data_IF_815807733872
#
_entry.id   IF_815807733872
#
_cell.length_a   1.000
_cell.length_b   1.000
_cell.length_c   1.000
_cell.angle_alpha   90.00
_cell.angle_beta   90.00
_cell.angle_gamma   90.00
#
_symmetry.space_group_name_H-M   'P 1'
#
loop_
_entity.id
_entity.type
_entity.pdbx_description
1 polymer ?
#
# COMPACT_ATOMS: atom_id res chain seq x y z
N UNK A 1 -1.86 -21.32 10.19
CA UNK A 1 -2.52 -20.90 8.81
C UNK A 1 -2.38 -19.08 8.75
N UNK A 2 -1.22 -19.33 8.47
CA UNK A 2 -0.26 -17.39 8.35
C UNK A 2 0.47 -17.24 7.00
N UNK A 3 0.25 -17.20 5.91
CA UNK A 3 0.87 -17.17 4.92
C UNK A 3 -0.30 -16.19 3.80
N UNK A 4 -0.19 -15.25 4.02
CA UNK A 4 -1.28 -13.84 3.18
C UNK A 4 -1.17 -12.47 3.28
N UNK A 5 0.50 -12.09 3.26
CA UNK A 5 0.70 -10.59 3.63
C UNK A 5 2.01 -10.49 3.03
N UNK A 6 2.21 -11.01 2.34
CA UNK A 6 3.89 -10.99 1.31
C UNK A 6 3.44 -10.75 -0.11
N UNK A 7 1.82 -10.06 0.19
CA UNK A 7 2.04 -10.02 -1.82
C UNK A 7 1.41 -8.67 -2.04
N UNK A 8 2.23 -7.90 -1.40
CA UNK A 8 1.45 -6.07 -1.58
C UNK A 8 2.82 -5.09 -2.00
N UNK A 9 3.71 -6.18 -2.60
CA UNK A 9 4.66 -5.80 -3.63
C UNK A 9 4.80 -6.65 -4.58
N UNK A 10 3.89 -7.41 -4.62
CA UNK A 10 3.79 -8.42 -5.58
C UNK A 10 1.94 -8.92 -6.31
N UNK A 11 1.58 -8.03 -6.16
CA UNK A 11 -0.10 -7.92 -6.59
C UNK A 11 -0.10 -6.92 -7.32
N UNK A 12 0.70 -5.95 -8.55
CA UNK A 12 -0.37 -5.35 -9.47
C UNK A 12 -0.69 -6.39 -10.92
N UNK A 13 -0.79 -7.46 -11.12
CA UNK A 13 -1.11 -8.18 -11.87
C UNK A 13 -2.39 -9.08 -11.34
N UNK A 14 -3.06 -9.18 -12.21
CA UNK A 14 -4.80 -9.50 -11.38
C UNK A 14 -5.87 -8.59 -11.32
N UNK A 15 -5.96 -7.88 -11.56
CA UNK A 15 -7.20 -7.23 -11.87
C UNK A 15 -7.68 -5.92 -12.68
N UNK A 16 -7.72 -6.20 -14.32
CA UNK A 16 -8.48 -5.67 -14.88
C UNK A 16 -8.81 -6.53 -16.22
N UNK A 17 -10.04 -7.45 -16.02
CA UNK A 17 -11.01 -7.76 -16.98
C UNK A 17 -11.66 -6.18 -17.88
N UNK A 18 -11.55 -5.89 -18.94
CA UNK A 18 -12.11 -5.38 -20.05
C UNK A 18 -13.24 -4.73 -19.19
N UNK A 19 -13.16 -2.94 -19.48
CA UNK A 19 -14.30 -2.06 -20.11
C UNK A 19 -13.23 -1.46 -21.02
N UNK A 20 -12.82 -1.29 -22.07
CA UNK A 20 -12.57 -0.28 -23.20
C UNK A 20 -13.32 1.17 -22.98
N UNK A 21 -12.27 2.04 -22.04
CA UNK A 21 -12.51 3.40 -22.15
C UNK A 21 -11.12 3.78 -22.50
N UNK A 22 -10.98 4.66 -24.01
CA UNK A 22 -9.95 5.19 -24.03
C UNK A 22 -9.83 6.78 -23.50
N UNK A 23 -8.83 6.42 -22.60
CA UNK A 23 -8.35 7.84 -21.65
C UNK A 23 -6.78 7.59 -21.77
N UNK A 24 -5.88 8.60 -21.98
CA UNK A 24 -4.77 8.49 -22.26
C UNK A 24 -3.74 7.68 -21.53
N UNK A 25 -2.80 7.16 -21.92
CA UNK A 25 -1.71 6.39 -21.44
C UNK A 25 -0.84 7.22 -20.23
N UNK A 26 -1.34 7.00 -19.33
CA UNK A 26 -0.21 7.75 -17.93
C UNK A 26 0.35 6.39 -17.95
N UNK A 27 1.42 6.16 -18.13
CA UNK A 27 2.64 4.87 -18.18
C UNK A 27 2.35 5.12 -16.35
N UNK A 28 2.04 3.29 -15.58
CA UNK A 28 1.97 3.38 -14.43
C UNK A 28 3.69 3.91 -13.80
N UNK A 29 3.30 4.80 -12.68
CA UNK A 29 4.32 5.09 -12.12
C UNK A 29 5.06 4.36 -10.93
N UNK A 30 6.16 3.80 -11.96
CA UNK A 30 7.30 3.26 -11.22
C UNK A 30 7.69 3.71 -9.61
N UNK A 31 7.74 3.07 -8.86
CA UNK A 31 7.76 3.53 -7.43
C UNK A 31 9.24 3.73 -7.47
N UNK A 32 9.43 5.31 -6.74
CA UNK A 32 10.96 6.19 -7.03
C UNK A 32 11.86 4.97 -6.42
N UNK A 33 13.45 5.12 -6.57
CA UNK A 33 14.14 4.20 -6.48
C UNK A 33 14.51 4.83 -5.06
N UNK A 34 14.80 3.83 -4.32
CA UNK A 34 15.20 4.06 -2.59
C UNK A 34 16.90 5.17 -2.64
N UNK A 35 16.27 6.25 -1.94
CA UNK A 35 17.50 7.38 -2.05
C UNK A 35 18.49 6.72 -1.64
N UNK A 36 19.32 5.87 -0.92
CA UNK A 36 20.43 5.58 -0.77
C UNK A 36 20.84 5.07 -2.18
N UNK A 37 20.18 4.71 -3.21
CA UNK A 37 21.02 4.37 -4.15
C UNK A 37 21.13 5.38 -5.20
N UNK A 38 21.09 6.68 -4.98
CA UNK A 38 21.82 7.84 -5.58
C UNK A 38 22.89 8.26 -5.90
N UNK A 39 23.46 7.81 -4.49
CA UNK A 39 25.18 7.49 -4.18
C UNK A 39 25.94 6.81 -4.45
N UNK A 40 25.19 5.65 -5.08
CA UNK A 40 26.06 4.33 -5.28
C UNK A 40 26.35 4.73 -6.94
N UNK A 41 27.44 3.67 -7.20
CA UNK A 41 27.61 3.14 -8.36
C UNK A 41 26.66 2.97 -9.16
N UNK A 42 26.98 2.52 -10.91
CA UNK A 42 25.39 1.91 -11.07
C UNK A 42 26.29 0.34 -11.01
N UNK A 43 26.91 -0.16 -10.75
CA UNK A 43 27.73 -1.78 -10.45
C UNK A 43 26.37 -1.62 -9.44
N UNK A 44 27.10 -0.67 -8.53
CA UNK A 44 26.06 -1.02 -6.70
C UNK A 44 25.05 -1.36 -7.08
N UNK A 45 24.09 -0.38 -7.88
CA UNK A 45 22.70 -0.19 -8.51
C UNK A 45 22.63 -1.77 -9.00
N UNK A 46 22.75 -2.13 -9.73
CA UNK A 46 22.55 -3.61 -10.54
C UNK A 46 23.08 -4.84 -9.14
N UNK A 47 23.80 -5.09 -8.27
CA UNK A 47 24.10 -5.64 -7.58
C UNK A 47 23.25 -5.33 -6.08
N UNK A 48 22.27 -4.61 -6.15
CA UNK A 48 21.07 -4.70 -5.03
C UNK A 48 20.07 -5.10 -5.69
N UNK A 49 19.66 -5.12 -6.94
CA UNK A 49 18.39 -5.37 -8.31
C UNK A 49 18.55 -6.58 -7.84
N UNK A 50 20.38 -7.20 -8.27
CA UNK A 50 20.59 -8.49 -8.10
C UNK A 50 19.66 -9.34 -7.13
N UNK A 51 20.15 -8.78 -5.93
CA UNK A 51 19.35 -9.19 -4.80
C UNK A 51 18.11 -9.49 -4.61
N UNK A 52 17.48 -8.31 -4.82
CA UNK A 52 16.03 -8.24 -4.85
C UNK A 52 15.29 -9.50 -5.84
N UNK A 53 16.39 -9.90 -6.71
CA UNK A 53 15.26 -10.54 -8.08
C UNK A 53 15.51 -11.69 -6.99
N UNK A 54 16.32 -12.12 -6.44
CA UNK A 54 16.57 -13.89 -6.18
C UNK A 54 14.79 -14.58 -5.55
N UNK A 55 14.74 -15.31 -6.54
CA UNK A 55 12.78 -15.47 -5.73
C UNK A 55 12.94 -17.29 -4.66
N UNK A 56 14.52 -17.68 -4.48
CA UNK A 56 14.48 -18.67 -3.97
C UNK A 56 15.32 -18.52 -2.43
N UNK A 57 15.23 -17.12 -1.68
CA UNK A 57 15.28 -16.40 -0.57
C UNK A 57 14.30 -16.16 -0.08
N UNK A 58 14.77 -16.28 1.51
CA UNK A 58 13.66 -15.32 2.26
C UNK A 58 13.60 -14.09 2.61
N UNK A 59 12.36 -13.39 2.53
CA UNK A 59 13.11 -11.47 2.69
C UNK A 59 14.44 -11.50 3.93
N UNK A 60 14.40 -12.22 4.84
CA UNK A 60 15.09 -12.15 6.08
C UNK A 60 16.79 -12.54 5.77
N UNK A 61 16.36 -13.04 4.79
CA UNK A 61 18.01 -13.49 4.15
C UNK A 61 18.61 -12.47 2.97
N UNK A 62 17.56 -12.25 2.43
CA UNK A 62 17.63 -10.80 1.47
C UNK A 62 17.83 -9.84 2.00
N UNK A 63 17.33 -9.04 3.54
CA UNK A 63 18.11 -8.46 3.90
C UNK A 63 19.28 -8.38 4.60
N UNK A 64 19.39 -9.26 4.94
CA UNK A 64 21.15 -9.68 5.69
C UNK A 64 22.66 -9.51 3.91
N UNK A 65 21.96 -9.57 2.92
CA UNK A 65 22.34 -9.67 1.78
C UNK A 65 22.59 -8.13 1.41
N UNK A 66 21.54 -7.58 1.76
CA UNK A 66 21.57 -5.65 1.26
C UNK A 66 22.62 -5.19 2.43
N UNK A 67 22.25 -5.58 3.75
CA UNK A 67 23.17 -5.39 4.60
C UNK A 67 24.99 -5.00 4.42
N UNK A 68 25.04 -6.52 3.76
CA UNK A 68 26.46 -6.78 3.43
C UNK A 68 26.53 -5.81 2.28
N UNK A 69 25.77 -5.80 0.86
CA UNK A 69 26.23 -5.13 0.42
C UNK A 69 26.07 -3.88 0.45
N UNK A 70 25.72 -3.31 1.83
CA UNK A 70 25.62 -1.15 2.38
C UNK A 70 26.91 -1.12 2.77
N UNK A 71 27.12 -2.49 3.43
CA UNK A 71 28.53 -2.36 4.18
C UNK A 71 29.92 -2.24 3.01
N UNK A 72 29.68 -2.98 1.86
CA UNK A 72 30.49 -3.45 1.32
C UNK A 72 31.01 -1.77 -0.06
N UNK A 73 29.77 -1.02 -0.16
CA UNK A 73 29.44 0.33 -0.76
C UNK A 73 29.59 1.31 0.44
N UNK A 74 29.79 1.60 1.28
CA UNK A 74 29.71 2.35 2.58
C UNK A 74 28.60 3.50 2.41
N UNK A 75 27.55 2.67 2.60
CA UNK A 75 25.94 3.37 2.40
C UNK A 75 24.98 2.75 3.72
N UNK A 76 25.86 1.53 4.64
CA UNK A 76 24.93 0.93 5.72
C UNK A 76 23.83 1.93 6.55
N UNK A 77 24.26 2.76 7.33
CA UNK A 77 23.78 4.53 7.69
C UNK A 77 22.23 4.50 7.05
N UNK A 78 22.49 4.45 5.74
CA UNK A 78 21.44 5.06 4.76
C UNK A 78 20.57 4.01 4.48
N UNK A 79 20.81 2.68 4.74
CA UNK A 79 20.18 1.52 4.50
C UNK A 79 19.08 1.34 5.66
N UNK A 80 19.87 1.39 6.80
CA UNK A 80 19.08 1.07 8.04
C UNK A 80 18.34 2.46 8.49
N UNK A 81 18.43 3.67 8.26
CA UNK A 81 17.51 4.73 8.42
C UNK A 81 16.39 4.42 7.23
N UNK A 82 16.25 3.91 6.30
CA UNK A 82 15.67 3.71 5.31
C UNK A 82 14.66 2.54 5.74
N UNK A 83 15.33 1.50 6.29
CA UNK A 83 14.86 -0.16 6.96
C UNK A 83 13.52 0.40 8.02
N UNK A 84 14.16 0.94 8.98
CA UNK A 84 13.97 1.69 9.72
C UNK A 84 12.19 2.70 9.72
N UNK A 85 12.63 3.49 8.70
CA UNK A 85 11.17 4.45 7.77
C UNK A 85 10.14 3.56 7.51
N UNK A 86 10.40 2.43 6.62
CA UNK A 86 9.68 1.27 5.68
C UNK A 86 8.89 0.41 7.21
N UNK A 87 9.55 0.02 8.41
CA UNK A 87 9.19 -0.52 9.37
C UNK A 87 7.87 0.18 9.85
N UNK A 88 8.04 1.74 10.53
CA UNK A 88 7.34 2.67 10.48
C UNK A 88 6.56 2.61 10.11
N UNK A 89 6.34 2.90 8.94
CA UNK A 89 5.06 3.10 7.61
C UNK A 89 4.66 2.24 7.33
N UNK A 90 5.18 0.76 7.75
CA UNK A 90 4.18 -0.48 7.85
C UNK A 90 3.39 -0.69 9.28
N UNK A 91 3.60 -0.44 10.41
CA UNK A 91 3.41 0.14 11.57
C UNK A 91 2.11 0.90 11.76
N UNK A 92 2.61 1.82 10.93
CA UNK A 92 1.11 3.03 10.41
C UNK A 92 0.10 2.49 9.55
N UNK A 93 0.56 1.56 8.75
CA UNK A 93 -0.40 1.26 7.58
C UNK A 93 -1.41 0.62 8.20
N UNK A 94 -0.42 -0.68 8.96
CA UNK A 94 -1.10 -1.52 9.63
C UNK A 94 -2.35 -1.23 10.61
N UNK A 95 -2.08 -0.27 11.60
CA UNK A 95 -2.87 0.06 12.44
C UNK A 95 -4.40 0.81 12.06
N UNK A 96 -3.95 1.67 10.74
CA UNK A 96 -4.75 2.01 9.95
C UNK A 96 -5.68 1.36 9.54
N UNK A 97 -5.36 0.09 8.65
CA UNK A 97 -6.13 -0.62 8.37
C UNK A 97 -7.05 -1.41 8.88
N UNK A 98 -6.62 -1.98 10.74
CA UNK A 98 -7.18 -2.18 11.75
C UNK A 98 -8.19 -1.56 12.18
N UNK A 99 -8.13 -0.28 12.26
CA UNK A 99 -9.02 0.86 12.60
C UNK A 99 -10.26 0.57 11.15
N UNK A 100 -9.97 0.70 10.38
CA UNK A 100 -10.96 0.89 9.16
C UNK A 100 -11.47 -0.54 9.22
N UNK A 101 -11.13 -1.48 9.21
CA UNK A 101 -12.13 -3.12 9.50
C UNK A 101 -12.55 -2.95 10.92
N UNK A 102 -12.36 -2.46 11.80
CA UNK A 102 -13.04 -2.47 12.91
C UNK A 102 -14.24 -1.75 12.63
N UNK A 103 -14.29 -0.38 11.82
CA UNK A 103 -15.71 0.31 11.82
C UNK A 103 -16.27 0.35 10.95
N UNK A 104 -15.96 -0.82 9.37
CA UNK A 104 -16.23 -1.28 8.35
C UNK A 104 -17.70 -1.72 9.00
N UNK A 105 -17.81 -3.14 10.15
CA UNK A 105 -19.62 -3.11 10.19
C UNK A 105 -20.22 -1.88 10.15
N UNK A 106 -20.01 -1.48 11.21
CA UNK A 106 -21.07 -0.15 11.78
C UNK A 106 -21.27 0.74 10.33
N UNK A 107 -20.73 0.98 9.47
CA UNK A 107 -20.56 1.99 8.24
C UNK A 107 -21.61 0.97 7.48
N UNK A 108 -21.31 -0.67 7.37
CA UNK A 108 -22.24 -1.28 6.56
C UNK A 108 -23.53 -1.43 7.00
N UNK A 109 -23.64 -1.22 8.24
CA UNK A 109 -25.31 -0.92 8.82
C UNK A 109 -26.11 0.08 8.45
N UNK A 110 -24.79 1.12 8.55
CA UNK A 110 -25.65 2.31 8.25
C UNK A 110 -25.94 2.57 6.81
N UNK A 111 -25.29 2.13 5.73
CA UNK A 111 -25.72 2.36 4.50
C UNK A 111 -26.69 1.22 4.29
N UNK A 112 -26.90 0.00 4.68
CA UNK A 112 -28.21 -0.71 4.84
C UNK A 112 -29.49 -0.17 5.30
N UNK A 113 -29.37 0.19 6.58
CA UNK A 113 -30.12 1.48 6.98
C UNK A 113 -30.71 2.44 5.98
N UNK A 114 -29.85 3.30 5.24
CA UNK A 114 -30.40 4.26 4.38
C UNK A 114 -31.07 3.74 3.21
N UNK A 115 -30.67 2.35 2.40
CA UNK A 115 -30.80 2.14 1.37
C UNK A 115 -32.41 1.34 1.51
N UNK A 116 -32.86 1.09 3.14
CA UNK A 116 -33.97 -0.38 3.09
C UNK A 116 -35.04 0.60 4.12
N UNK A 117 -34.81 2.31 4.33
CA UNK A 117 -35.79 2.90 4.91
C UNK A 117 -37.05 3.23 3.28
N UNK A 118 -37.97 2.61 3.37
CA UNK A 118 -38.88 3.00 2.43
C UNK A 118 -39.77 4.55 2.72
N UNK A 119 -39.29 4.61 4.41
CA UNK A 119 -40.73 6.03 4.60
C UNK A 119 -40.24 7.50 4.05
N UNK A 120 -38.75 7.11 3.46
CA UNK A 120 -38.11 8.17 2.61
C UNK A 120 -38.47 8.74 1.27
N UNK A 121 -38.10 9.62 0.73
CA UNK A 121 -38.25 10.21 -0.58
C UNK A 121 -37.23 10.20 -1.29
N UNK A 122 -36.72 9.60 -2.56
CA UNK A 122 -35.55 9.54 -3.16
C UNK A 122 -34.98 10.83 -3.10
N UNK A 123 -35.15 12.09 -2.63
CA UNK A 123 -33.96 13.41 -2.24
C UNK A 123 -33.63 13.17 -0.97
N UNK A 124 -34.37 12.57 -0.08
CA UNK A 124 -34.11 12.37 0.97
C UNK A 124 -32.72 11.38 1.40
N UNK A 125 -33.13 9.82 0.44
CA UNK A 125 -32.13 9.21 0.25
C UNK A 125 -30.71 9.75 0.02
N UNK A 126 -31.09 10.58 -1.50
CA UNK A 126 -30.18 10.86 -1.93
C UNK A 126 -29.04 11.92 -0.58
N UNK A 127 -29.45 12.83 0.01
CA UNK A 127 -29.37 13.69 1.45
C UNK A 127 -28.48 12.63 2.57
N UNK A 128 -29.33 11.17 3.11
CA UNK A 128 -29.07 10.26 3.78
C UNK A 128 -27.46 9.77 2.70
N UNK A 129 -27.04 9.51 1.83
CA UNK A 129 -26.10 9.20 1.36
C UNK A 129 -24.95 10.02 1.17
N UNK A 130 -25.38 11.36 1.01
CA UNK A 130 -24.56 12.43 0.82
C UNK A 130 -23.55 12.56 2.07
N UNK A 131 -24.51 12.47 3.35
CA UNK A 131 -24.52 13.08 4.88
C UNK A 131 -23.15 11.33 4.79
N UNK A 132 -23.66 10.21 4.94
CA UNK A 132 -22.94 8.79 5.01
C UNK A 132 -21.37 8.73 4.56
N UNK A 133 -21.51 9.40 3.32
CA UNK A 133 -20.37 9.51 2.31
C UNK A 133 -19.39 10.45 2.71
N UNK A 134 -19.60 11.63 3.58
CA UNK A 134 -18.87 12.74 4.01
C UNK A 134 -18.65 11.96 5.68
N UNK A 135 -19.37 11.18 6.68
CA UNK A 135 -18.67 10.49 7.35
C UNK A 135 -17.84 9.58 7.46
N UNK A 136 -18.08 8.49 6.64
CA UNK A 136 -17.58 7.80 6.20
C UNK A 136 -15.81 7.82 5.38
N UNK A 137 -15.74 9.34 5.16
CA UNK A 137 -14.96 10.29 4.31
C UNK A 137 -13.51 10.69 5.57
N UNK A 138 -14.51 10.46 6.78
CA UNK A 138 -13.71 11.10 8.18
C UNK A 138 -12.88 9.78 8.64
N UNK A 139 -13.11 8.32 7.96
CA UNK A 139 -12.51 7.24 8.47
C UNK A 139 -11.24 7.20 7.22
N UNK A 140 -11.45 7.37 5.88
CA UNK A 140 -10.88 7.85 4.80
C UNK A 140 -9.80 8.74 4.70
N UNK A 141 -9.40 9.61 5.92
CA UNK A 141 -8.35 10.92 6.18
C UNK A 141 -7.68 10.90 6.99
N UNK A 142 -7.57 8.98 7.32
CA UNK A 142 -6.67 8.29 8.08
C UNK A 142 -5.53 8.14 7.42
N UNK A 143 -5.80 8.59 6.00
CA UNK A 143 -4.49 8.12 4.82
C UNK A 143 -3.94 9.10 3.48
N UNK A 144 -3.72 10.13 3.92
CA UNK A 144 -3.22 11.05 3.87
C UNK A 144 -2.21 11.80 4.49
#
# INVERSE_FOLDING_TARGET
>A
MTTLFIALVIVGVVLCREEDIHHGKQAPHRPAPPPFLRNVSAEARRNYYNILKKKNETIAQQKEEIRTWAETYGVKDQVEKFEANLTKHKMELQANVTELINKLPDLYKELVRVYNDEEQTPLQMKDALDKFKLESRKVRLVWD
#
